data_IF_016242636419
#
_entry.id   IF_016242636419
#
_cell.length_a   1.000
_cell.length_b   1.000
_cell.length_c   1.000
_cell.angle_alpha   90.00
_cell.angle_beta   90.00
_cell.angle_gamma   90.00
#
_symmetry.space_group_name_H-M   'P 1'
#
loop_
_entity.id
_entity.type
_entity.pdbx_description
1 polymer ?
#
# COMPACT_ATOMS: atom_id res chain seq x y z
N UNK A 1 -13.72 -9.59 -26.54
CA UNK A 1 -13.51 -7.97 -26.53
C UNK A 1 -14.16 -7.13 -25.29
N UNK A 2 -13.65 -6.38 -24.77
CA UNK A 2 -14.21 -6.07 -23.22
C UNK A 2 -15.43 -4.64 -24.06
N UNK A 3 -16.61 -4.81 -23.46
CA UNK A 3 -18.19 -4.43 -23.65
C UNK A 3 -18.00 -2.98 -22.95
N UNK A 4 -17.54 -1.97 -23.36
CA UNK A 4 -17.45 -0.36 -23.19
C UNK A 4 -19.18 0.04 -22.59
N UNK A 5 -19.13 0.10 -20.99
CA UNK A 5 -20.56 0.33 -20.72
C UNK A 5 -20.51 1.80 -20.21
N UNK A 6 -21.55 2.56 -20.07
CA UNK A 6 -21.94 4.17 -19.55
C UNK A 6 -22.72 3.73 -18.79
N UNK A 7 -22.42 4.28 -17.45
CA UNK A 7 -23.06 4.03 -16.05
C UNK A 7 -22.85 5.87 -15.45
N UNK A 8 -24.25 6.10 -15.08
CA UNK A 8 -24.07 7.64 -14.09
C UNK A 8 -23.56 8.64 -14.89
N UNK A 9 -23.46 8.38 -16.47
CA UNK A 9 -22.68 9.43 -17.25
C UNK A 9 -21.43 9.48 -17.13
N UNK A 10 -20.84 8.45 -16.56
CA UNK A 10 -19.45 7.83 -17.05
C UNK A 10 -19.33 6.81 -17.63
N UNK A 11 -18.12 7.13 -18.71
CA UNK A 11 -18.36 6.11 -19.89
C UNK A 11 -16.69 5.29 -19.42
N UNK A 12 -16.80 3.83 -19.18
CA UNK A 12 -15.88 3.20 -18.80
C UNK A 12 -14.51 3.81 -19.89
N UNK A 13 -13.21 3.61 -19.53
CA UNK A 13 -12.34 3.91 -19.81
C UNK A 13 -11.88 3.58 -21.75
N UNK A 14 -11.66 3.84 -22.50
CA UNK A 14 -11.52 3.22 -23.91
C UNK A 14 -10.38 2.49 -24.09
N UNK A 15 -10.71 1.03 -24.89
CA UNK A 15 -9.53 -0.31 -24.72
C UNK A 15 -8.58 0.41 -25.05
N UNK A 16 -8.49 1.46 -26.13
CA UNK A 16 -6.29 1.87 -26.67
C UNK A 16 -6.09 2.31 -24.98
N UNK A 17 -6.63 2.72 -24.13
CA UNK A 17 -6.24 3.37 -22.82
C UNK A 17 -5.94 1.71 -22.01
N UNK A 18 -6.71 0.94 -21.74
CA UNK A 18 -6.35 0.08 -21.31
C UNK A 18 -5.87 -1.28 -21.62
N UNK A 19 -5.33 -0.95 -23.10
CA UNK A 19 -4.74 -2.19 -23.42
C UNK A 19 -3.28 -2.21 -22.89
N UNK A 20 -2.58 -1.43 -22.18
CA UNK A 20 -1.20 -1.83 -21.52
C UNK A 20 -1.78 -2.76 -20.11
N UNK A 21 -3.03 -3.02 -19.60
CA UNK A 21 -3.15 -3.54 -18.28
C UNK A 21 -3.89 -5.14 -18.66
N UNK A 22 -4.16 -4.78 -20.41
CA UNK A 22 -5.19 -6.19 -20.88
C UNK A 22 -3.57 -7.15 -21.26
N UNK A 23 -2.60 -6.20 -21.81
CA UNK A 23 -1.32 -7.10 -22.04
C UNK A 23 -0.23 -7.32 -20.66
N UNK A 24 -0.32 -6.59 -19.51
CA UNK A 24 0.29 -6.97 -18.91
C UNK A 24 -0.04 -8.22 -17.77
N UNK A 25 -0.82 -8.59 -18.06
CA UNK A 25 -1.49 -10.06 -17.79
C UNK A 25 -1.21 -10.25 -16.12
N UNK A 26 0.10 -9.75 -15.46
CA UNK A 26 0.40 -10.85 -13.88
C UNK A 26 0.92 -9.16 -13.59
N UNK A 27 0.25 -8.79 -12.33
CA UNK A 27 0.73 -7.97 -11.39
C UNK A 27 1.10 -8.33 -9.80
N UNK A 28 1.75 -7.72 -9.21
CA UNK A 28 2.00 -7.85 -7.48
C UNK A 28 1.93 -6.83 -6.70
N UNK A 29 0.69 -7.34 -6.00
CA UNK A 29 -0.25 -6.62 -4.81
C UNK A 29 0.42 -6.54 -3.21
N UNK A 30 0.92 -5.58 -2.60
CA UNK A 30 1.74 -5.83 -1.77
C UNK A 30 0.37 -4.85 -0.40
N UNK A 31 -0.07 -5.93 0.11
CA UNK A 31 -0.45 -5.32 1.65
C UNK A 31 0.14 -5.50 2.76
N UNK A 32 0.69 -4.08 2.96
CA UNK A 32 2.17 -3.92 4.04
C UNK A 32 1.85 -2.32 4.53
N UNK A 33 1.65 -2.62 6.12
CA UNK A 33 1.28 -1.47 7.32
C UNK A 33 1.03 -1.65 8.61
N UNK A 34 0.85 -0.88 9.05
CA UNK A 34 0.32 -0.60 10.33
C UNK A 34 0.30 -2.06 11.05
N UNK A 35 -1.20 -2.71 10.38
CA UNK A 35 -1.76 -3.71 10.44
C UNK A 35 -0.45 -4.86 9.94
N UNK A 36 1.09 -4.82 9.77
CA UNK A 36 1.73 -5.79 9.98
C UNK A 36 2.62 -5.98 11.25
N UNK A 37 2.34 -4.95 11.92
CA UNK A 37 3.58 -5.40 13.28
C UNK A 37 2.75 -6.47 14.02
N UNK A 38 1.80 -6.55 14.04
CA UNK A 38 0.91 -7.43 14.79
C UNK A 38 0.94 -8.58 14.75
N UNK A 39 1.01 -8.73 13.04
CA UNK A 39 0.64 -9.89 11.99
C UNK A 39 -0.27 -11.18 12.09
N UNK A 40 -1.75 -10.05 13.08
CA UNK A 40 -2.78 -10.77 12.86
C UNK A 40 -4.01 -10.51 11.86
N UNK A 41 -3.16 -10.12 10.75
CA UNK A 41 -4.37 -9.89 9.36
C UNK A 41 -5.01 -8.32 9.17
N UNK A 42 -5.12 -7.71 7.76
CA UNK A 42 -5.36 -6.49 7.70
C UNK A 42 -6.39 -5.63 8.58
N UNK A 43 -7.07 -6.55 8.91
CA UNK A 43 -8.46 -6.25 9.53
C UNK A 43 -8.67 -6.48 11.36
N UNK A 44 -7.53 -6.17 11.72
CA UNK A 44 -6.81 -7.07 12.98
C UNK A 44 -8.02 -5.52 13.84
N UNK A 45 -7.89 -4.60 13.70
CA UNK A 45 -8.41 -2.96 14.19
C UNK A 45 -9.90 -3.30 14.13
N UNK A 46 -10.76 -3.67 13.34
CA UNK A 46 -11.85 -3.88 13.08
C UNK A 46 -12.60 -5.14 13.50
N UNK A 47 -12.54 -6.39 13.68
CA UNK A 47 -12.24 -7.51 13.89
C UNK A 47 -12.00 -7.66 15.61
N UNK A 48 -11.34 -7.01 15.53
CA UNK A 48 -11.27 -6.98 17.55
C UNK A 48 -11.48 -4.96 18.13
N UNK A 49 -13.07 -4.74 17.55
CA UNK A 49 -13.10 -3.48 17.56
C UNK A 49 -12.13 -2.51 18.61
N UNK A 50 -10.92 -2.60 17.98
CA UNK A 50 -9.71 -1.89 18.75
C UNK A 50 -9.97 -0.31 18.16
N UNK A 51 -10.15 0.28 19.57
CA UNK A 51 -10.39 2.27 19.24
C UNK A 51 -8.77 2.48 18.13
N UNK A 52 -9.07 3.77 17.45
CA UNK A 52 -7.68 4.41 16.70
C UNK A 52 -6.92 4.47 17.65
N UNK A 53 -7.17 5.07 18.46
CA UNK A 53 -5.92 5.68 19.13
C UNK A 53 -5.57 4.55 19.68
N UNK A 54 -6.01 3.79 20.85
CA UNK A 54 -5.35 2.81 20.87
C UNK A 54 -4.02 1.57 19.67
N UNK A 55 -4.90 1.72 18.79
CA UNK A 55 -4.07 1.09 17.36
C UNK A 55 -2.80 1.78 17.29
N UNK A 56 -2.94 2.82 16.90
CA UNK A 56 -1.86 4.04 16.55
C UNK A 56 -0.49 3.60 17.40
N UNK A 57 -0.91 3.25 18.54
CA UNK A 57 0.41 2.83 19.69
C UNK A 57 1.26 1.87 18.82
N UNK A 58 0.60 1.22 17.74
CA UNK A 58 1.63 0.12 17.44
C UNK A 58 2.46 0.62 16.41
N UNK A 59 2.42 1.62 15.92
CA UNK A 59 3.54 2.49 15.39
C UNK A 59 4.36 3.23 15.95
N UNK A 60 4.72 2.61 17.58
CA UNK A 60 5.76 3.41 18.24
C UNK A 60 6.63 1.88 18.97
N UNK A 61 7.67 2.20 19.45
CA UNK A 61 8.46 0.95 20.19
C UNK A 61 7.70 0.55 21.54
N UNK A 62 7.19 1.35 22.23
CA UNK A 62 6.21 1.00 23.75
C UNK A 62 5.13 0.01 23.14
N UNK A 63 4.84 -0.43 21.93
CA UNK A 63 3.91 -1.43 21.78
C UNK A 63 4.66 -2.73 22.05
N UNK A 64 6.00 -2.75 22.35
CA UNK A 64 6.86 -4.04 21.97
C UNK A 64 6.69 -5.26 21.33
N UNK A 65 6.26 -6.02 21.00
CA UNK A 65 6.29 -7.53 19.81
C UNK A 65 5.16 -7.03 19.02
N UNK A 66 4.18 -6.24 19.08
CA UNK A 66 3.02 -5.69 18.49
C UNK A 66 3.99 -4.47 17.26
N UNK A 67 4.90 -3.65 17.99
CA UNK A 67 5.28 -2.45 16.89
C UNK A 67 5.80 -2.96 15.47
N UNK A 68 5.29 -2.41 14.86
CA UNK A 68 5.30 -1.79 13.11
C UNK A 68 7.07 -1.74 13.09
N UNK A 69 7.95 -1.92 13.37
CA UNK A 69 9.16 -1.14 13.09
C UNK A 69 9.84 -0.63 11.76
N UNK A 70 9.38 -1.37 10.80
CA UNK A 70 9.64 -1.47 9.64
C UNK A 70 11.06 -1.24 9.13
N UNK A 71 11.97 -1.77 10.19
CA UNK A 71 13.20 -1.02 10.14
C UNK A 71 14.54 -2.27 8.98
N UNK A 72 13.45 -3.15 8.40
CA UNK A 72 13.98 -4.20 7.08
C UNK A 72 13.14 -3.86 6.17
N UNK A 73 12.57 -2.88 5.92
CA UNK A 73 12.00 -2.36 4.78
C UNK A 73 13.11 -2.02 3.64
N UNK A 74 12.92 -2.40 2.20
CA UNK A 74 13.69 -2.73 1.21
C UNK A 74 13.04 -2.51 0.00
N UNK A 75 12.64 -1.32 -0.69
CA UNK A 75 11.77 -1.23 -1.84
C UNK A 75 12.59 -2.04 -3.35
N UNK A 76 13.85 -2.33 -3.07
CA UNK A 76 14.82 -2.99 -4.36
C UNK A 76 14.19 -4.70 -4.56
N UNK A 77 14.69 -4.95 -2.85
CA UNK A 77 13.63 -6.27 -2.65
C UNK A 77 12.88 -6.74 -3.35
N UNK A 78 11.37 -6.14 -3.14
CA UNK A 78 10.12 -6.00 -3.87
C UNK A 78 10.20 -5.86 -5.01
N UNK A 79 10.50 -4.97 -5.82
CA UNK A 79 10.43 -4.71 -7.05
C UNK A 79 11.54 -5.91 -7.98
N UNK A 80 12.59 -6.48 -7.33
CA UNK A 80 13.59 -7.42 -7.73
C UNK A 80 12.66 -8.76 -7.96
N UNK A 81 11.85 -8.98 -6.86
CA UNK A 81 11.00 -9.81 -6.94
C UNK A 81 9.73 -9.88 -7.55
N UNK A 82 9.24 -8.50 -7.99
CA UNK A 82 8.15 -8.65 -8.78
C UNK A 82 8.53 -8.62 -10.67
N UNK A 83 9.76 -8.23 -10.64
CA UNK A 83 10.91 -8.43 -12.25
C UNK A 83 10.49 -9.93 -12.16
N UNK A 84 11.60 -10.89 -10.92
CA UNK A 84 11.59 -11.86 -11.32
C UNK A 84 10.51 -13.00 -11.39
N UNK A 85 9.37 -12.50 -11.20
CA UNK A 85 8.15 -13.63 -10.99
C UNK A 85 7.01 -13.34 -12.39
N UNK A 86 7.92 -11.83 -13.22
CA UNK A 86 7.43 -11.30 -14.40
C UNK A 86 6.22 -10.67 -14.58
N UNK A 87 5.65 -10.05 -13.34
CA UNK A 87 4.95 -9.20 -13.32
C UNK A 87 5.27 -7.98 -13.86
N UNK A 88 4.28 -7.56 -14.35
CA UNK A 88 4.33 -5.86 -15.59
C UNK A 88 3.86 -5.23 -14.76
N UNK A 89 3.05 -4.95 -13.54
CA UNK A 89 2.87 -3.97 -12.84
C UNK A 89 2.82 -4.16 -11.26
N UNK A 90 3.04 -3.21 -10.25
CA UNK A 90 2.95 -3.29 -8.94
C UNK A 90 1.93 -2.02 -8.71
N UNK A 91 1.13 -2.86 -6.97
CA UNK A 91 0.49 -1.94 -6.41
C UNK A 91 0.98 -2.49 -5.15
N UNK A 92 1.35 -1.39 -4.17
CA UNK A 92 1.50 -1.00 -2.88
C UNK A 92 0.36 -0.15 -2.60
N UNK A 93 -0.36 -0.86 -1.22
CA UNK A 93 -1.24 -0.11 -0.77
C UNK A 93 -1.12 0.83 0.02
N UNK A 94 -0.80 2.22 0.28
CA UNK A 94 -1.11 3.80 0.64
C UNK A 94 -1.15 4.13 1.30
N UNK A 95 -2.51 3.24 2.04
CA UNK A 95 -3.21 3.68 3.23
C UNK A 95 -4.04 2.54 3.05
N UNK A 96 -4.60 2.00 4.27
CA UNK A 96 -5.52 1.01 4.58
C UNK A 96 -6.36 1.31 5.20
N UNK A 97 -7.73 0.78 5.62
CA UNK A 97 -8.81 1.33 6.35
C UNK A 97 -8.28 1.13 8.14
N UNK A 98 -7.25 0.90 8.31
CA UNK A 98 -6.70 1.10 9.74
C UNK A 98 -6.19 2.88 10.00
N UNK A 99 -6.62 3.69 8.31
CA UNK A 99 -6.14 5.31 8.33
C UNK A 99 -4.64 5.55 8.68
N UNK A 100 -3.61 4.55 8.48
CA UNK A 100 -2.46 4.65 8.27
C UNK A 100 -1.77 4.69 7.13
N UNK A 101 -1.41 6.15 6.63
CA UNK A 101 -0.85 6.70 5.95
C UNK A 101 1.06 6.59 5.48
N UNK A 102 1.09 5.22 4.71
CA UNK A 102 2.80 5.57 4.03
C UNK A 102 3.11 6.24 3.34
N UNK A 103 2.77 7.35 3.04
CA UNK A 103 3.50 8.74 2.67
C UNK A 103 2.82 9.97 3.22
N UNK A 104 4.07 10.75 3.06
CA UNK A 104 3.78 12.06 3.63
C UNK A 104 2.24 12.59 3.02
N UNK A 105 1.56 13.01 4.24
CA UNK A 105 -0.06 13.97 3.85
C UNK A 105 0.26 14.95 4.76
N UNK A 106 -0.76 15.74 4.41
CA UNK A 106 -0.29 16.82 4.43
C UNK A 106 -1.80 17.44 5.23
N UNK A 107 -2.75 16.66 5.20
CA UNK A 107 -4.12 16.70 5.57
C UNK A 107 -4.40 16.94 6.74
N UNK A 108 -5.32 17.61 7.89
CA UNK A 108 -5.18 18.02 9.39
C UNK A 108 -5.70 16.57 9.74
N UNK A 109 -5.38 16.15 10.95
CA UNK A 109 -5.23 14.71 11.44
C UNK A 109 -4.36 13.70 11.04
N UNK A 110 -3.69 13.56 9.96
CA UNK A 110 -3.42 12.91 8.69
C UNK A 110 -2.30 12.25 10.08
N UNK A 111 -2.41 10.81 9.75
CA UNK A 111 -1.01 9.64 10.67
C UNK A 111 -0.21 9.12 9.95
N UNK A 112 1.05 9.16 9.46
CA UNK A 112 1.84 8.71 8.68
C UNK A 112 2.60 8.60 9.05
N UNK A 113 3.59 7.60 8.48
CA UNK A 113 5.04 6.57 8.31
C UNK A 113 6.37 8.43 8.38
N UNK A 114 5.61 9.52 7.78
CA UNK A 114 6.28 10.38 8.03
C UNK A 114 6.82 10.99 9.73
N UNK A 115 5.43 10.58 10.14
CA UNK A 115 5.30 11.24 11.35
C UNK A 115 6.29 10.07 12.48
N UNK A 116 6.12 8.82 12.15
CA UNK A 116 6.59 7.96 13.22
C UNK A 116 7.79 7.34 12.74
N UNK A 117 8.11 6.93 11.77
CA UNK A 117 9.35 6.71 10.74
C UNK A 117 10.37 7.48 10.46
N UNK A 118 9.97 8.71 10.52
CA UNK A 118 10.64 9.68 9.73
C UNK A 118 10.86 9.19 8.12
N UNK A 119 9.73 8.24 7.34
CA UNK A 119 10.27 7.99 6.22
C UNK A 119 8.90 8.05 4.98
N UNK A 120 8.69 7.67 4.06
CA UNK A 120 7.78 7.94 3.32
C UNK A 120 7.90 6.39 2.34
N UNK A 121 7.46 5.72 2.75
CA UNK A 121 7.77 4.64 1.85
C UNK A 121 6.88 3.98 0.48
N UNK A 122 5.77 5.34 0.41
CA UNK A 122 5.20 5.28 -0.99
C UNK A 122 6.45 5.50 -1.64
N UNK A 123 6.76 7.28 -1.12
CA UNK A 123 7.63 7.35 -2.52
C UNK A 123 9.18 6.51 -2.98
N UNK A 124 9.56 6.17 -1.58
CA UNK A 124 10.46 4.85 -1.79
C UNK A 124 10.09 3.76 -3.18
N UNK A 125 8.95 3.48 -2.64
CA UNK A 125 8.54 2.54 -3.54
C UNK A 125 8.48 2.72 -4.75
N UNK A 126 7.87 4.00 -5.12
CA UNK A 126 7.35 4.69 -6.44
C UNK A 126 9.28 5.02 -6.95
N UNK A 127 10.00 5.49 -6.55
CA UNK A 127 11.56 5.95 -6.57
C UNK A 127 11.58 4.31 -7.66
N UNK A 128 12.04 3.26 -7.56
CA UNK A 128 12.20 2.41 -7.43
C UNK A 128 11.71 1.42 -8.32
N UNK A 129 10.42 1.42 -8.68
CA UNK A 129 9.39 0.47 -9.57
C UNK A 129 9.32 1.64 -10.45
N UNK A 130 9.11 2.80 -10.42
CA UNK A 130 9.62 3.59 -11.82
C UNK A 130 10.50 3.17 -12.62
N UNK A 131 11.35 2.41 -12.26
CA UNK A 131 12.77 1.25 -13.48
C UNK A 131 11.99 -0.12 -13.80
N UNK A 132 10.87 -0.54 -13.17
CA UNK A 132 10.17 -1.92 -13.89
C UNK A 132 9.86 -1.46 -15.03
N UNK A 133 9.58 -0.26 -15.82
CA UNK A 133 9.16 0.01 -17.48
C UNK A 133 10.01 0.32 -18.08
#
# INVERSE_FOLDING_TARGET
>A
KRLVKTDMDITMQPDEKMQWMQKAKLGMFIHWGLYAGPGKGEWYMENKGIRPDEYRKLAYPESGNDYFDAKNFDADKWVNLAKKMGAKYMNMVTQHHDGYALFESKYMNAFTSKQTHNRDFVKDMWKRAAKLV
#
